data_IF_023368857424
#
_entry.id   IF_023368857424
#
_cell.length_a   1.000
_cell.length_b   1.000
_cell.length_c   1.000
_cell.angle_alpha   90.00
_cell.angle_beta   90.00
_cell.angle_gamma   90.00
#
_symmetry.space_group_name_H-M   'P 1'
#
loop_
_entity.id
_entity.type
_entity.pdbx_description
1 polymer ?
#
# COMPACT_ATOMS: atom_id res chain seq x y z
N UNK A 1 -3.05 -32.44 23.68
CA UNK A 1 -4.00 -31.67 22.91
C UNK A 1 -4.94 -31.77 24.05
N UNK A 2 -5.69 -32.53 24.55
CA UNK A 2 -6.49 -32.33 25.81
C UNK A 2 -6.33 -31.45 26.63
N UNK A 3 -5.29 -31.25 27.00
CA UNK A 3 -5.30 -30.12 28.35
C UNK A 3 -5.21 -28.43 27.18
N UNK A 4 -4.44 -28.64 26.28
CA UNK A 4 -4.71 -27.44 25.20
C UNK A 4 -6.34 -27.31 25.03
N UNK A 5 -7.39 -27.99 24.63
CA UNK A 5 -8.46 -27.81 24.62
C UNK A 5 -9.23 -27.61 26.00
N UNK A 6 -9.26 -28.29 26.82
CA UNK A 6 -9.22 -28.09 28.33
C UNK A 6 -8.93 -26.59 28.69
N UNK A 7 -7.90 -25.75 28.80
CA UNK A 7 -7.28 -24.78 28.52
C UNK A 7 -7.74 -23.28 27.80
N UNK A 8 -8.41 -23.56 26.51
CA UNK A 8 -9.10 -23.16 25.64
C UNK A 8 -10.85 -22.78 26.19
N UNK A 9 -11.04 -23.98 26.48
CA UNK A 9 -12.51 -23.88 26.88
C UNK A 9 -12.49 -23.26 28.06
N UNK A 10 -11.53 -22.97 29.44
CA UNK A 10 -11.39 -22.39 30.85
C UNK A 10 -11.14 -21.36 30.52
N UNK A 11 -10.16 -20.83 29.84
CA UNK A 11 -9.63 -19.45 29.65
C UNK A 11 -9.93 -18.81 28.39
N UNK A 12 -11.19 -19.04 28.10
CA UNK A 12 -12.14 -18.27 26.78
C UNK A 12 -11.49 -16.91 26.75
N UNK A 13 -12.41 -15.94 27.69
CA UNK A 13 -12.05 -14.89 28.13
C UNK A 13 -10.76 -14.30 27.57
N UNK A 14 -9.94 -15.16 27.91
CA UNK A 14 -8.31 -14.59 27.68
C UNK A 14 -7.98 -14.62 26.28
N UNK A 15 -8.17 -15.54 25.44
CA UNK A 15 -7.88 -16.07 24.47
C UNK A 15 -9.12 -15.07 23.77
N UNK A 16 -9.91 -14.79 24.01
CA UNK A 16 -11.16 -14.04 22.85
C UNK A 16 -10.43 -12.53 23.14
N UNK A 17 -9.81 -12.15 24.45
CA UNK A 17 -9.45 -10.78 24.62
C UNK A 17 -8.47 -10.52 23.45
N UNK A 18 -6.88 -11.67 23.72
CA UNK A 18 -5.91 -11.58 22.61
C UNK A 18 -6.39 -11.80 21.51
N UNK A 19 -7.48 -11.89 20.46
CA UNK A 19 -7.89 -12.57 19.18
C UNK A 19 -8.47 -10.68 18.96
N UNK A 20 -9.17 -10.27 19.75
CA UNK A 20 -9.55 -9.06 20.20
C UNK A 20 -8.62 -7.95 19.93
N UNK A 21 -7.36 -7.75 20.52
CA UNK A 21 -6.22 -7.42 20.88
C UNK A 21 -5.48 -7.56 19.03
N UNK A 22 -5.07 -8.75 18.53
CA UNK A 22 -4.34 -8.99 17.51
C UNK A 22 -5.62 -8.14 16.48
N UNK A 23 -6.69 -8.36 16.15
CA UNK A 23 -7.61 -8.07 15.37
C UNK A 23 -7.36 -6.57 15.25
N UNK A 24 -7.47 -5.84 16.17
CA UNK A 24 -7.28 -4.25 16.78
C UNK A 24 -5.79 -3.87 16.00
N UNK A 25 -5.33 -4.37 16.49
CA UNK A 25 -3.49 -4.12 15.92
C UNK A 25 -3.50 -3.90 14.29
N UNK A 26 -3.86 -5.05 13.53
CA UNK A 26 -4.07 -4.82 12.36
C UNK A 26 -4.94 -4.33 11.41
N UNK A 27 -5.76 -3.82 12.11
CA UNK A 27 -6.67 -3.16 11.46
C UNK A 27 -6.48 -1.64 11.88
N UNK A 28 -5.49 -1.35 13.10
CA UNK A 28 -4.85 -0.05 13.02
C UNK A 28 -3.74 -0.05 12.39
N UNK A 29 -2.90 -1.31 12.03
CA UNK A 29 -1.53 -1.15 11.29
C UNK A 29 -2.31 -0.37 9.77
N UNK A 30 -3.15 -1.38 9.58
CA UNK A 30 -3.97 -1.13 7.59
C UNK A 30 -4.21 -0.12 7.84
N UNK A 31 -5.05 1.34 8.68
CA UNK A 31 -5.22 2.40 8.74
C UNK A 31 -3.94 3.35 8.43
N UNK A 32 -2.69 2.89 9.01
CA UNK A 32 -1.59 3.83 9.04
C UNK A 32 -0.88 3.56 7.96
N UNK A 33 -0.86 2.52 7.23
CA UNK A 33 -0.38 2.23 5.88
C UNK A 33 -1.02 3.13 4.61
N UNK A 34 -2.11 3.19 4.55
CA UNK A 34 -3.22 3.65 3.72
C UNK A 34 -4.36 2.46 3.24
N UNK A 35 -5.58 3.24 2.40
CA UNK A 35 -5.97 2.11 1.83
C UNK A 35 -6.02 1.40 0.68
N UNK A 36 -5.67 0.28 0.86
CA UNK A 36 -5.68 -1.10 -0.13
C UNK A 36 -6.61 -0.93 -1.58
N UNK A 37 -6.76 -0.81 -2.89
CA UNK A 37 -7.67 -0.87 -3.72
C UNK A 37 -6.59 -1.72 -5.06
N UNK A 38 -8.00 -2.28 -5.30
CA UNK A 38 -7.75 -3.33 -6.91
C UNK A 38 -7.32 -1.98 -8.24
N UNK A 39 -6.27 -2.42 -8.96
CA UNK A 39 -6.15 -1.88 -10.31
C UNK A 39 -6.98 -0.74 -11.09
N UNK A 40 -8.44 -0.94 -10.84
CA UNK A 40 -9.68 -1.08 -11.53
C UNK A 40 -10.05 0.21 -10.53
N UNK A 41 -9.96 -0.07 -9.44
CA UNK A 41 -10.52 1.63 -8.38
C UNK A 41 -9.04 2.33 -8.37
N UNK A 42 -7.51 2.16 -8.35
CA UNK A 42 -6.56 2.83 -8.62
C UNK A 42 -6.31 3.66 -9.88
N UNK A 43 -7.17 2.87 -10.62
CA UNK A 43 -6.93 3.82 -12.16
C UNK A 43 -8.02 5.06 -12.12
N UNK A 44 -9.64 4.53 -11.71
CA UNK A 44 -10.54 5.39 -11.40
C UNK A 44 -10.16 6.50 -10.38
N UNK A 45 -9.42 6.54 -9.29
CA UNK A 45 -9.00 7.26 -8.28
C UNK A 45 -7.93 8.90 -9.72
N UNK A 46 -7.20 8.05 -10.20
CA UNK A 46 -5.94 8.79 -10.63
C UNK A 46 -7.05 9.61 -11.35
N UNK A 47 -7.18 9.18 -12.58
CA UNK A 47 -8.10 10.02 -13.75
C UNK A 47 -9.10 10.52 -13.36
N UNK A 48 -10.21 10.61 -11.88
CA UNK A 48 -11.04 11.09 -11.74
C UNK A 48 -10.45 12.23 -10.63
N UNK A 49 -9.68 12.18 -9.82
CA UNK A 49 -9.56 13.18 -8.88
C UNK A 49 -8.15 13.86 -9.23
N UNK A 50 -8.01 13.90 -10.32
CA UNK A 50 -5.70 14.10 -10.29
C UNK A 50 -5.04 13.73 -9.66
N UNK A 51 -5.28 12.22 -8.99
CA UNK A 51 -4.10 11.78 -8.33
C UNK A 51 -2.69 11.14 -9.09
N UNK A 52 -1.41 10.75 -8.68
CA UNK A 52 -0.54 10.39 -8.93
C UNK A 52 -0.40 8.90 -8.43
N UNK A 53 0.22 7.76 -9.67
CA UNK A 53 1.01 7.21 -9.38
C UNK A 53 2.56 6.83 -9.10
N UNK A 54 2.10 6.66 -7.74
CA UNK A 54 4.23 6.95 -7.26
C UNK A 54 4.48 5.07 -7.21
N UNK A 55 5.49 4.78 -7.93
CA UNK A 55 6.39 3.46 -8.24
C UNK A 55 7.81 3.72 -7.22
N UNK A 56 7.37 2.70 -6.14
CA UNK A 56 8.77 2.48 -5.21
C UNK A 56 9.34 1.51 -5.68
N UNK A 57 9.44 0.83 -6.81
CA UNK A 57 10.39 -0.11 -7.27
C UNK A 57 11.92 0.45 -7.61
N UNK A 58 12.80 -0.25 -7.69
CA UNK A 58 14.31 0.35 -8.08
C UNK A 58 13.98 0.90 -9.69
N UNK A 59 14.64 1.48 -10.11
CA UNK A 59 14.50 2.52 -11.55
C UNK A 59 15.07 1.97 -12.58
N UNK A 60 16.38 0.24 -12.52
CA UNK A 60 16.12 -0.10 -13.74
C UNK A 60 14.69 -0.55 -14.05
N UNK A 61 13.83 -1.24 -12.96
CA UNK A 61 12.44 -2.15 -13.35
C UNK A 61 11.40 -0.72 -13.76
N UNK A 62 11.08 0.32 -13.01
CA UNK A 62 10.61 1.27 -13.80
C UNK A 62 10.89 1.69 -14.86
N UNK A 63 12.44 1.65 -15.56
CA UNK A 63 12.52 1.65 -17.04
C UNK A 63 11.93 0.64 -17.76
N UNK A 64 11.86 -0.66 -17.05
CA UNK A 64 11.57 -1.78 -18.08
C UNK A 64 10.18 -1.93 -18.79
N UNK A 65 9.41 -0.98 -17.80
CA UNK A 65 7.70 -0.90 -18.02
C UNK A 65 6.79 -0.53 -16.36
N UNK A 66 6.04 0.56 -16.77
CA UNK A 66 5.90 1.28 -15.53
C UNK A 66 4.16 1.73 -16.22
N UNK A 67 3.64 2.19 -15.13
CA UNK A 67 1.81 2.64 -15.32
C UNK A 67 2.57 4.12 -15.74
N UNK A 68 1.98 4.78 -17.06
CA UNK A 68 2.19 5.75 -17.84
C UNK A 68 1.81 6.89 -16.72
N UNK A 69 2.39 8.15 -16.78
CA UNK A 69 2.28 9.05 -15.58
C UNK A 69 2.70 8.83 -14.35
N UNK A 70 3.26 7.40 -13.73
CA UNK A 70 3.38 7.17 -12.38
C UNK A 70 4.88 7.83 -12.53
N UNK A 71 5.31 8.70 -11.09
CA UNK A 71 6.19 8.91 -10.87
C UNK A 71 7.15 7.80 -10.14
N UNK A 72 8.80 7.92 -10.31
CA UNK A 72 9.33 6.18 -9.50
C UNK A 72 10.16 7.07 -8.82
N UNK A 73 9.99 6.79 -7.09
CA UNK A 73 10.49 7.16 -6.07
C UNK A 73 11.22 5.76 -5.22
N UNK A 74 12.78 4.96 -5.28
CA UNK A 74 12.86 3.71 -5.12
C UNK A 74 12.70 3.70 -3.71
N UNK A 75 12.12 2.74 -3.14
CA UNK A 75 11.69 2.55 -1.84
C UNK A 75 13.13 2.69 -1.00
N UNK A 76 14.42 2.32 -1.08
CA UNK A 76 15.87 2.57 -0.77
C UNK A 76 16.01 4.17 -0.34
N UNK A 77 15.14 4.93 -1.16
CA UNK A 77 15.52 6.57 -0.72
C UNK A 77 14.07 7.30 -0.75
N UNK A 78 12.95 6.49 -0.39
CA UNK A 78 11.45 6.77 -0.07
C UNK A 78 11.93 8.16 1.24
N UNK A 79 12.14 7.30 1.58
CA UNK A 79 12.33 8.54 3.55
C UNK A 79 12.89 9.56 3.10
N UNK A 80 14.28 9.44 2.36
CA UNK A 80 14.69 10.79 2.01
C UNK A 80 13.99 11.99 0.66
N UNK A 81 13.24 11.24 0.21
CA UNK A 81 12.76 11.95 -1.16
C UNK A 81 11.29 11.95 -1.13
N UNK A 82 10.51 12.10 0.28
CA UNK A 82 8.83 12.74 0.66
C UNK A 82 8.81 14.03 0.42
N UNK A 83 9.82 14.83 0.36
CA UNK A 83 9.87 16.57 -0.38
C UNK A 83 9.46 16.58 -1.77
N UNK A 84 9.79 15.30 -2.56
CA UNK A 84 9.45 15.27 -3.89
C UNK A 84 7.76 15.37 -4.60
N UNK A 85 7.12 14.46 -2.98
CA UNK A 85 5.88 14.35 -3.11
C UNK A 85 5.33 15.48 -3.08
N UNK A 86 5.80 16.59 -2.42
CA UNK A 86 4.65 18.03 -1.59
C UNK A 86 4.08 18.40 -2.38
N UNK A 87 4.49 18.29 -3.61
CA UNK A 87 3.27 19.00 -4.47
C UNK A 87 2.27 18.30 -4.95
N UNK A 88 2.01 17.08 -4.92
CA UNK A 88 0.86 16.02 -4.69
C UNK A 88 -0.41 16.13 -3.03
N UNK A 89 0.92 16.65 -1.89
CA UNK A 89 -0.27 16.58 -0.50
C UNK A 89 -1.56 16.74 -0.98
N UNK A 90 -2.20 17.60 -1.83
CA UNK A 90 -3.63 17.72 -1.90
C UNK A 90 -4.43 16.87 -3.07
N UNK A 91 -3.66 15.81 -3.71
CA UNK A 91 -4.17 14.94 -3.93
C UNK A 91 -4.07 13.33 -3.84
N UNK A 92 -4.87 12.59 -4.48
CA UNK A 92 -4.13 11.27 -3.66
C UNK A 92 -3.31 10.45 -4.87
N UNK A 93 -2.45 9.62 -3.79
CA UNK A 93 -1.38 9.05 -4.02
C UNK A 93 -1.40 7.54 -4.14
N UNK A 94 -1.40 7.22 -5.10
CA UNK A 94 -1.59 5.38 -5.09
C UNK A 94 0.15 5.02 -5.39
N UNK A 95 0.36 4.52 -4.12
CA UNK A 95 1.81 3.70 -4.32
C UNK A 95 1.60 2.34 -4.95
N UNK A 96 2.36 1.89 -5.94
CA UNK A 96 2.56 0.84 -6.95
C UNK A 96 4.10 0.43 -6.16
N UNK A 97 4.04 -1.25 -5.72
CA UNK A 97 5.44 -1.62 -6.39
C UNK A 97 5.27 -2.93 -7.09
N UNK A 98 6.51 -4.19 -7.29
CA UNK A 98 6.19 -5.00 -8.15
C UNK A 98 4.88 -6.80 -7.52
N UNK A 99 4.75 -6.50 -6.23
CA UNK A 99 3.80 -7.41 -6.18
C UNK A 99 2.64 -6.69 -4.91
N UNK A 100 3.04 -5.66 -4.60
CA UNK A 100 2.27 -4.75 -3.47
C UNK A 100 3.33 -5.07 -1.88
N UNK A 101 4.10 -5.48 -1.92
CA UNK A 101 4.86 -6.00 -0.68
C UNK A 101 5.45 -4.38 0.33
N UNK A 102 6.25 -3.70 -0.65
CA UNK A 102 6.97 -2.57 -0.13
C UNK A 102 6.02 -1.46 0.36
N UNK A 103 4.66 -1.49 -0.79
CA UNK A 103 4.24 -0.11 -0.50
C UNK A 103 3.29 0.18 1.03
N UNK A 104 2.82 -1.20 2.17
CA UNK A 104 2.89 -0.61 3.26
C UNK A 104 3.50 0.49 4.04
N UNK A 105 4.65 0.12 4.07
CA UNK A 105 5.88 1.02 4.57
C UNK A 105 5.76 2.40 4.23
N UNK A 106 5.74 2.20 2.52
CA UNK A 106 5.69 3.24 2.00
C UNK A 106 4.76 4.83 2.27
N UNK A 107 3.76 4.02 2.40
CA UNK A 107 1.97 4.38 2.92
C UNK A 107 2.32 4.49 4.65
N UNK A 108 3.14 4.12 5.25
CA UNK A 108 2.91 4.33 6.40
C UNK A 108 4.14 5.64 6.34
N UNK A 109 4.99 5.91 6.14
CA UNK A 109 5.83 7.52 5.90
C UNK A 109 5.06 8.35 5.09
N UNK A 110 4.53 7.79 4.60
CA UNK A 110 3.45 9.22 3.56
C UNK A 110 2.31 9.64 4.83
N UNK A 111 1.63 8.68 5.29
CA UNK A 111 0.50 9.12 6.17
C UNK A 111 1.38 9.59 7.60
N UNK A 112 2.48 9.25 7.73
CA UNK A 112 3.12 10.11 9.24
C UNK A 112 3.28 11.57 8.62
N UNK A 113 3.26 11.92 7.49
CA UNK A 113 4.57 12.71 6.57
C UNK A 113 3.14 14.09 6.24
N UNK A 114 1.62 13.39 7.38
CA UNK A 114 0.59 14.16 6.92
C UNK A 114 -0.55 14.10 5.72
N UNK A 115 0.12 13.31 4.53
CA UNK A 115 -0.64 13.49 3.37
C UNK A 115 -1.98 12.58 3.31
N UNK A 116 -3.21 13.60 3.27
CA UNK A 116 -4.34 12.64 3.62
C UNK A 116 -5.15 11.62 2.79
N UNK A 117 -5.03 11.40 1.64
CA UNK A 117 -5.06 10.09 0.83
C UNK A 117 -4.08 9.84 -0.01
N UNK A 118 -3.92 8.37 0.93
CA UNK A 118 -2.98 7.35 0.81
C UNK A 118 -3.50 6.31 0.06
N UNK A 119 -3.16 5.70 -0.94
CA UNK A 119 -3.83 4.35 -1.25
C UNK A 119 -2.58 3.44 -1.59
N UNK A 120 -2.79 2.10 -1.44
CA UNK A 120 -1.47 1.42 -1.76
C UNK A 120 -2.92 0.35 -3.11
N UNK A 121 -1.74 0.11 -4.17
CA UNK A 121 -2.65 -0.70 -5.30
C UNK A 121 -2.20 -2.77 -4.40
N UNK A 122 -3.61 -3.11 -4.78
CA UNK A 122 -3.05 -4.86 -4.94
C UNK A 122 -2.74 -5.02 -5.78
N UNK A 123 -1.57 -6.19 -5.24
CA UNK A 123 -1.13 -6.53 -6.20
C UNK A 123 0.32 -6.34 -7.20
N UNK A 124 0.64 -4.69 -6.82
CA UNK A 124 1.39 -4.03 -7.67
C UNK A 124 1.04 -4.36 -9.07
N UNK A 125 2.23 -4.00 -9.89
CA UNK A 125 2.38 -4.03 -11.17
C UNK A 125 1.77 -5.13 -11.85
N UNK A 126 2.25 -6.45 -11.49
CA UNK A 126 1.81 -7.81 -12.03
C UNK A 126 0.17 -7.82 -12.11
N UNK A 127 -0.20 -7.16 -10.96
CA UNK A 127 -2.10 -7.37 -11.03
C UNK A 127 -2.47 -6.28 -12.09
N UNK A 128 -1.69 -5.33 -12.33
CA UNK A 128 -1.64 -4.53 -13.44
C UNK A 128 -1.72 -4.80 -14.67
N UNK A 129 -0.61 -5.80 -14.74
CA UNK A 129 -0.38 -6.32 -16.35
C UNK A 129 -1.25 -7.35 -16.34
N UNK A 130 -2.12 -7.97 -15.47
CA UNK A 130 -2.66 -9.22 -15.35
C UNK A 130 -4.59 -8.74 -15.52
N UNK A 131 -4.45 -7.03 -15.38
CA UNK A 131 -5.84 -7.18 -15.61
C UNK A 131 -6.03 -5.96 -17.02
N UNK A 132 -4.77 -6.53 -17.63
CA UNK A 132 -4.45 -5.65 -19.34
C UNK A 132 -4.58 -4.40 -19.52
N UNK A 133 -3.92 -3.72 -18.07
CA UNK A 133 -3.88 -2.24 -18.20
C UNK A 133 -2.39 -1.98 -18.80
N UNK A 134 -2.30 -0.72 -19.25
CA UNK A 134 -1.08 -0.65 -20.68
C UNK A 134 -0.39 -0.34 -19.81
N UNK A 135 1.21 -0.72 -19.66
CA UNK A 135 2.30 0.18 -19.66
C UNK A 135 3.16 0.88 -20.53
N UNK A 136 4.09 1.89 -20.23
CA UNK A 136 4.92 2.25 -20.97
C UNK A 136 6.67 2.02 -20.64
N UNK A 137 7.83 2.21 -21.67
CA UNK A 137 8.47 2.22 -21.25
C UNK A 137 9.86 3.54 -21.87
N UNK A 138 10.61 3.69 -21.05
CA UNK A 138 11.48 4.91 -20.90
C UNK A 138 12.73 4.31 -21.22
#
# INVERSE_FOLDING_TARGET
MELFIEFLGREWALVGSLMILVALMIFNDSRRSGTMVPPQIASGIVNKQDGVFVDVREAKDFRAGHVAGSVNIPFSKFKDSLSELEKYRGKPIVLICKFGQTTGAAGKMLVAAGFPEVYRMTGGLTEWENCRFPTVKK
#
